data_IF_372286634114
#
_entry.id   IF_372286634114
#
_cell.length_a   1.000
_cell.length_b   1.000
_cell.length_c   1.000
_cell.angle_alpha   90.00
_cell.angle_beta   90.00
_cell.angle_gamma   90.00
#
_symmetry.space_group_name_H-M   'P 1'
#
loop_
_entity.id
_entity.type
_entity.pdbx_description
1 polymer ?
#
# COMPACT_ATOMS: atom_id res chain seq x y z
N UNK A 1 45.53 7.42 -65.54
CA UNK A 1 45.07 8.59 -64.56
C UNK A 1 43.85 8.18 -63.76
N UNK A 2 44.18 7.81 -62.50
CA UNK A 2 43.11 7.23 -61.52
C UNK A 2 42.19 8.50 -60.85
N UNK A 3 41.31 8.83 -61.54
CA UNK A 3 40.36 9.78 -60.49
C UNK A 3 39.66 8.97 -59.37
N UNK A 4 40.26 9.69 -57.83
CA UNK A 4 39.42 9.24 -57.08
C UNK A 4 38.41 10.14 -56.22
N UNK A 5 37.18 9.54 -56.19
CA UNK A 5 36.44 10.44 -55.12
C UNK A 5 36.67 11.03 -53.78
N UNK A 6 36.67 12.08 -53.27
CA UNK A 6 37.14 12.40 -51.64
C UNK A 6 35.06 12.36 -51.87
N UNK A 7 35.29 11.51 -50.59
CA UNK A 7 33.44 11.86 -49.66
C UNK A 7 34.09 12.24 -48.12
N UNK A 8 33.31 13.25 -48.30
CA UNK A 8 33.41 14.42 -46.59
C UNK A 8 31.90 14.40 -45.90
N UNK A 9 32.18 13.45 -45.16
CA UNK A 9 30.49 13.43 -44.58
C UNK A 9 30.76 14.86 -43.49
N UNK A 10 29.39 15.32 -43.92
CA UNK A 10 29.08 16.50 -43.01
C UNK A 10 28.91 16.02 -41.60
N UNK A 11 29.25 17.25 -40.57
CA UNK A 11 28.92 16.98 -38.99
C UNK A 11 27.20 17.66 -39.44
N UNK A 12 26.75 16.19 -38.61
CA UNK A 12 25.35 16.36 -38.21
C UNK A 12 25.46 16.35 -36.74
N UNK A 13 24.53 17.48 -36.39
CA UNK A 13 24.13 17.78 -34.67
C UNK A 13 22.87 16.89 -34.03
N UNK A 14 22.82 16.55 -32.77
CA UNK A 14 21.72 15.63 -32.81
C UNK A 14 20.47 16.63 -32.92
N UNK A 15 19.22 16.02 -32.96
CA UNK A 15 18.15 16.54 -33.56
C UNK A 15 17.00 16.24 -32.04
N UNK A 16 16.11 16.88 -31.16
CA UNK A 16 15.52 16.22 -30.24
C UNK A 16 14.34 16.79 -30.74
N UNK A 17 13.05 16.25 -30.44
CA UNK A 17 11.63 16.38 -30.48
C UNK A 17 11.29 17.49 -29.42
N UNK A 18 10.21 18.06 -29.56
CA UNK A 18 9.71 18.98 -28.82
C UNK A 18 8.98 18.19 -27.31
N UNK A 19 9.19 18.78 -26.11
CA UNK A 19 8.94 17.73 -24.68
C UNK A 19 7.42 17.49 -25.05
N UNK A 20 7.18 15.95 -24.75
CA UNK A 20 5.22 15.86 -24.47
C UNK A 20 4.77 16.52 -23.22
N UNK A 21 3.81 16.80 -23.69
CA UNK A 21 2.67 17.22 -22.17
C UNK A 21 3.27 16.21 -20.96
N UNK A 22 3.15 16.74 -19.89
CA UNK A 22 2.95 16.15 -18.80
C UNK A 22 2.07 15.29 -18.37
N UNK A 23 2.57 13.81 -17.60
CA UNK A 23 2.10 13.06 -17.58
C UNK A 23 1.14 13.48 -16.25
N UNK A 24 -0.52 12.57 -16.16
CA UNK A 24 -1.09 12.59 -14.97
C UNK A 24 -0.03 12.51 -14.16
N UNK A 25 -0.70 13.24 -12.32
CA UNK A 25 0.12 12.63 -11.30
C UNK A 25 0.35 11.42 -10.79
N UNK A 26 0.96 10.11 -10.81
CA UNK A 26 0.98 9.45 -9.69
C UNK A 26 0.37 9.16 -8.82
N UNK A 27 0.14 9.55 -7.77
CA UNK A 27 -0.34 9.76 -6.72
C UNK A 27 -1.89 10.81 -6.87
N UNK A 28 -3.20 10.20 -6.44
CA UNK A 28 -4.33 11.31 -6.17
C UNK A 28 -4.29 12.06 -5.42
N UNK A 29 -3.72 11.71 -4.25
CA UNK A 29 -3.36 12.54 -2.82
C UNK A 29 -2.00 12.16 -2.43
N UNK A 30 -1.85 13.10 -1.07
CA UNK A 30 -0.87 13.23 -0.54
C UNK A 30 0.48 13.50 -1.01
N UNK A 31 1.33 13.88 -0.18
CA UNK A 31 3.04 14.14 -0.89
C UNK A 31 3.88 12.85 -1.46
N UNK A 32 4.69 13.28 -2.65
CA UNK A 32 5.33 11.86 -3.26
C UNK A 32 4.73 11.79 -4.12
N UNK A 33 4.05 12.37 -5.07
CA UNK A 33 3.26 12.00 -5.96
C UNK A 33 4.47 12.69 -7.44
N UNK A 34 4.46 12.13 -8.27
CA UNK A 34 5.37 12.99 -9.21
C UNK A 34 4.20 12.93 -11.05
N UNK A 35 4.88 14.07 -11.89
CA UNK A 35 4.43 14.35 -13.49
C UNK A 35 5.81 13.97 -13.98
N UNK A 36 5.61 13.37 -14.90
CA UNK A 36 6.51 13.00 -16.02
C UNK A 36 6.56 13.55 -16.98
N UNK A 37 7.24 13.68 -18.25
CA UNK A 37 7.52 13.79 -19.54
C UNK A 37 8.65 13.93 -20.13
N UNK A 38 8.99 13.47 -21.50
CA UNK A 38 9.84 12.70 -22.43
C UNK A 38 9.59 13.55 -23.68
N UNK A 39 11.06 13.37 -24.46
CA UNK A 39 11.24 13.65 -25.65
C UNK A 39 11.73 12.70 -26.35
N UNK A 40 11.98 12.22 -27.30
CA UNK A 40 12.65 11.19 -28.45
C UNK A 40 13.88 12.18 -28.95
N UNK A 41 14.48 11.31 -29.71
CA UNK A 41 15.82 11.65 -30.30
C UNK A 41 15.07 11.51 -32.20
N UNK A 42 14.95 12.61 -32.07
CA UNK A 42 14.32 12.91 -33.93
C UNK A 42 15.65 13.00 -34.83
N UNK A 43 16.88 13.09 -34.91
CA UNK A 43 18.24 13.02 -35.51
C UNK A 43 19.42 12.53 -34.55
N UNK A 44 19.83 11.60 -34.49
CA UNK A 44 21.50 10.91 -34.12
C UNK A 44 22.85 12.17 -35.04
N UNK A 45 23.46 12.07 -33.94
CA UNK A 45 24.74 13.05 -34.44
C UNK A 45 25.52 12.08 -35.44
N UNK A 46 26.15 12.49 -36.36
CA UNK A 46 26.95 11.44 -37.25
C UNK A 46 28.24 12.92 -37.15
N UNK A 47 29.51 11.88 -37.43
CA UNK A 47 30.66 12.84 -37.88
C UNK A 47 30.82 13.50 -36.42
N UNK A 48 31.46 14.62 -36.93
CA UNK A 48 32.07 15.62 -35.78
C UNK A 48 31.17 16.48 -35.27
N UNK A 49 29.30 15.67 -35.34
CA UNK A 49 28.42 16.78 -35.23
C UNK A 49 28.23 15.98 -33.02
N UNK A 50 27.53 17.19 -32.76
CA UNK A 50 27.21 16.63 -31.14
C UNK A 50 26.31 16.05 -30.99
N UNK A 51 26.63 14.99 -29.98
CA UNK A 51 25.67 14.22 -29.54
C UNK A 51 24.41 14.99 -28.82
N UNK A 52 23.25 13.73 -28.50
CA UNK A 52 22.42 14.23 -27.70
C UNK A 52 22.68 14.21 -26.48
N UNK A 53 21.63 14.89 -25.34
CA UNK A 53 21.93 14.56 -23.94
C UNK A 53 21.06 13.10 -23.67
N UNK A 54 22.07 12.59 -23.04
CA UNK A 54 21.10 11.11 -22.57
C UNK A 54 19.60 11.31 -21.35
N UNK A 55 19.65 12.69 -21.31
CA UNK A 55 17.90 12.84 -20.22
C UNK A 55 17.49 13.43 -21.26
N UNK A 56 16.42 12.42 -21.51
CA UNK A 56 15.09 12.34 -22.14
C UNK A 56 14.07 12.45 -21.66
N UNK A 57 14.04 12.21 -20.27
CA UNK A 57 12.80 12.53 -19.17
C UNK A 57 12.64 13.25 -18.30
N UNK A 58 11.92 14.14 -18.19
CA UNK A 58 11.89 14.92 -16.81
C UNK A 58 11.04 14.82 -15.75
N UNK A 59 11.11 15.06 -14.67
CA UNK A 59 10.10 14.91 -13.72
C UNK A 59 10.18 16.08 -12.71
N UNK A 60 8.85 16.51 -12.35
CA UNK A 60 8.11 17.33 -11.28
C UNK A 60 7.02 16.80 -10.40
N UNK A 61 7.51 17.25 -8.99
CA UNK A 61 6.32 16.70 -7.96
C UNK A 61 5.34 17.74 -8.51
N UNK A 62 4.01 16.73 -8.20
CA UNK A 62 2.92 16.88 -8.03
C UNK A 62 2.74 18.69 -6.94
N UNK A 63 1.21 19.04 -7.47
CA UNK A 63 0.36 19.77 -6.02
C UNK A 63 0.10 18.60 -4.73
N UNK A 64 -0.04 19.04 -3.78
CA UNK A 64 0.35 17.95 -2.77
C UNK A 64 -1.57 18.66 -2.19
N UNK A 65 -2.22 17.39 -2.13
CA UNK A 65 -3.56 17.14 -1.65
C UNK A 65 -3.77 16.67 -0.50
N UNK A 66 -4.74 16.54 -0.04
CA UNK A 66 -5.37 15.87 1.59
C UNK A 66 -5.69 14.76 1.04
N UNK A 67 -5.05 13.62 1.38
CA UNK A 67 -5.75 12.32 1.75
C UNK A 67 -6.71 11.85 2.48
N UNK A 68 -8.07 11.25 2.61
CA UNK A 68 -9.27 11.13 3.27
C UNK A 68 -9.47 10.07 3.20
N UNK A 69 -9.75 8.96 4.27
CA UNK A 69 -9.79 7.35 4.31
C UNK A 69 -10.55 7.11 5.57
N UNK A 70 -11.11 6.04 6.02
CA UNK A 70 -11.93 5.47 7.04
C UNK A 70 -10.80 4.55 7.58
N UNK A 71 -10.82 5.16 8.98
CA UNK A 71 -9.73 4.38 10.12
C UNK A 71 -10.74 3.77 11.01
N UNK A 72 -10.24 2.54 11.29
CA UNK A 72 -11.27 1.54 12.09
C UNK A 72 -10.93 1.60 13.79
N UNK A 73 -11.70 2.07 14.46
CA UNK A 73 -11.26 2.18 15.74
C UNK A 73 -11.24 1.23 17.01
N UNK A 74 -11.40 1.11 17.76
CA UNK A 74 -11.08 0.12 18.57
C UNK A 74 -12.51 -0.90 18.93
N UNK A 75 -12.29 -2.37 18.84
CA UNK A 75 -13.76 -2.90 19.30
C UNK A 75 -14.14 -2.92 20.70
N UNK A 76 -15.02 -2.60 21.15
CA UNK A 76 -15.80 -2.43 22.28
C UNK A 76 -15.42 -4.00 22.64
N UNK A 77 -16.06 -3.81 24.21
CA UNK A 77 -16.12 -4.83 25.11
C UNK A 77 -17.12 -5.97 24.77
N UNK A 78 -17.25 -7.56 24.76
CA UNK A 78 -18.46 -8.26 24.40
C UNK A 78 -19.37 -7.61 25.00
N UNK A 79 -20.61 -7.62 24.63
CA UNK A 79 -21.89 -7.65 24.63
C UNK A 79 -22.63 -8.73 24.92
N UNK A 80 -23.28 -9.22 25.51
CA UNK A 80 -23.87 -10.13 25.78
C UNK A 80 -25.43 -10.10 25.89
N UNK A 81 -26.39 -10.57 25.72
CA UNK A 81 -27.92 -10.73 25.28
C UNK A 81 -28.04 -11.61 26.97
N UNK A 82 -28.77 -11.24 27.47
CA UNK A 82 -29.57 -11.24 28.84
C UNK A 82 -28.90 -12.14 29.47
N UNK A 83 -27.76 -11.52 29.84
CA UNK A 83 -27.00 -12.25 30.94
C UNK A 83 -25.36 -11.23 31.35
N UNK A 84 -24.99 -12.45 32.31
CA UNK A 84 -22.96 -11.26 32.35
C UNK A 84 -21.97 -12.12 31.54
N UNK A 85 -22.24 -12.92 31.09
CA UNK A 85 -21.42 -14.51 30.72
C UNK A 85 -22.85 -14.64 29.32
N UNK A 86 -21.72 -15.59 28.17
CA UNK A 86 -22.70 -16.53 26.81
C UNK A 86 -22.77 -15.30 25.48
N UNK A 87 -23.12 -15.55 24.68
CA UNK A 87 -22.62 -14.96 23.28
C UNK A 87 -23.05 -13.43 23.32
N UNK A 88 -22.24 -12.71 22.54
CA UNK A 88 -22.43 -11.42 22.21
C UNK A 88 -22.14 -10.88 20.80
N UNK A 89 -21.92 -9.64 20.93
CA UNK A 89 -21.43 -9.18 20.34
C UNK A 89 -20.55 -8.02 20.36
N UNK A 90 -19.44 -7.54 20.18
CA UNK A 90 -18.21 -6.71 19.72
C UNK A 90 -19.04 -5.40 18.52
N UNK A 91 -19.15 -4.11 18.74
CA UNK A 91 -19.46 -3.48 17.94
C UNK A 91 -17.78 -2.76 17.85
N UNK A 92 -17.58 -1.66 17.12
CA UNK A 92 -16.73 -0.61 16.69
C UNK A 92 -17.22 0.24 15.45
N UNK A 93 -16.67 1.63 15.80
CA UNK A 93 -17.00 2.78 14.68
C UNK A 93 -15.98 2.82 13.85
N UNK A 94 -15.95 3.97 13.11
CA UNK A 94 -15.05 4.30 11.97
C UNK A 94 -15.22 5.40 11.83
N UNK A 95 -14.45 6.19 11.56
CA UNK A 95 -13.81 7.53 11.84
C UNK A 95 -13.22 8.11 10.61
N UNK A 96 -13.77 9.20 10.06
CA UNK A 96 -13.05 10.12 8.75
C UNK A 96 -11.73 10.39 9.24
N UNK A 97 -10.70 10.37 8.35
CA UNK A 97 -9.39 10.67 8.87
C UNK A 97 -8.96 11.86 7.54
N UNK A 98 -8.14 12.61 7.79
CA UNK A 98 -7.27 13.37 6.58
C UNK A 98 -5.50 13.12 7.05
N UNK A 99 -5.10 12.72 5.82
CA UNK A 99 -3.68 12.51 6.39
C UNK A 99 -2.68 13.12 5.11
N UNK A 100 -1.34 13.25 4.87
CA UNK A 100 -0.65 13.64 4.18
C UNK A 100 0.04 12.63 3.48
N UNK A 101 -0.81 10.91 3.34
CA UNK A 101 0.13 10.03 3.11
C UNK A 101 1.90 9.29 3.52
N UNK A 102 1.80 10.48 3.98
CA UNK A 102 2.66 10.22 5.06
C UNK A 102 2.68 9.58 6.37
N UNK A 103 2.80 8.52 6.73
CA UNK A 103 2.95 7.66 7.90
C UNK A 103 1.26 8.11 8.78
N UNK A 104 1.14 6.82 9.53
CA UNK A 104 -0.42 6.95 10.20
C UNK A 104 -0.21 7.93 11.28
N UNK A 105 0.74 8.47 11.84
CA UNK A 105 1.37 8.96 12.83
C UNK A 105 0.36 10.93 12.76
N UNK A 106 0.04 11.22 12.26
CA UNK A 106 -0.59 12.47 11.77
C UNK A 106 -1.89 12.81 11.32
N UNK A 107 -2.69 11.22 11.57
CA UNK A 107 -4.05 11.59 10.58
C UNK A 107 -4.88 11.81 12.22
N UNK A 108 -5.87 12.46 11.55
CA UNK A 108 -6.64 13.89 12.43
C UNK A 108 -8.36 13.48 11.72
N UNK A 109 -9.44 13.65 12.75
CA UNK A 109 -10.65 13.10 12.36
C UNK A 109 -11.14 14.25 11.28
N UNK A 110 -12.38 14.34 10.94
CA UNK A 110 -12.95 15.30 9.70
C UNK A 110 -14.16 14.48 9.73
N UNK A 111 -14.68 15.44 9.10
CA UNK A 111 -16.66 15.02 8.47
C UNK A 111 -16.41 14.18 7.49
N UNK A 112 -17.29 13.03 7.83
CA UNK A 112 -17.52 11.68 7.13
C UNK A 112 -17.39 11.94 5.59
N UNK A 113 -18.47 13.06 5.28
CA UNK A 113 -18.51 13.41 3.30
C UNK A 113 -17.37 13.63 2.87
N UNK A 114 -16.22 13.71 3.40
CA UNK A 114 -15.07 13.94 2.70
C UNK A 114 -14.04 12.75 2.55
N UNK A 115 -14.87 11.38 3.37
CA UNK A 115 -14.14 9.76 3.18
C UNK A 115 -15.19 9.61 1.76
N UNK A 116 -16.30 9.66 1.61
CA UNK A 116 -17.15 9.17 0.58
C UNK A 116 -18.00 8.39 1.26
N UNK A 117 -18.06 6.94 0.27
CA UNK A 117 -19.49 6.01 0.89
C UNK A 117 -18.81 5.38 2.05
N UNK A 118 -19.51 4.36 3.06
CA UNK A 118 -18.87 3.84 4.12
C UNK A 118 -18.91 2.64 3.64
N UNK A 119 -17.63 2.21 3.79
CA UNK A 119 -17.46 0.51 4.19
C UNK A 119 -18.36 -0.29 4.49
N UNK A 120 -19.53 -0.38 4.03
CA UNK A 120 -21.05 -1.11 4.16
C UNK A 120 -20.82 -2.38 4.21
N UNK A 121 -19.60 -2.97 4.77
CA UNK A 121 -19.65 -5.19 5.27
C UNK A 121 -19.93 -4.08 6.71
N UNK A 122 -21.69 -4.37 7.17
CA UNK A 122 -22.34 -4.85 8.56
C UNK A 122 -20.98 -5.57 9.01
N UNK A 123 -20.59 -6.88 8.99
CA UNK A 123 -19.30 -7.60 9.24
C UNK A 123 -18.08 -6.98 9.45
N UNK A 124 -17.89 -5.22 9.34
CA UNK A 124 -16.77 -5.21 9.26
C UNK A 124 -16.86 -4.09 11.11
N UNK A 125 -18.15 -3.67 11.03
CA UNK A 125 -18.22 -2.81 12.61
C UNK A 125 -18.57 -3.37 13.75
N UNK A 126 -19.01 -4.88 13.29
CA UNK A 126 -19.74 -5.77 14.31
C UNK A 126 -19.17 -7.21 14.04
N UNK A 127 -18.97 -7.89 15.22
CA UNK A 127 -18.43 -9.49 15.38
C UNK A 127 -18.88 -9.97 16.63
N UNK A 128 -19.24 -11.26 16.22
CA UNK A 128 -19.55 -12.10 17.07
C UNK A 128 -18.60 -12.16 18.07
N UNK A 129 -18.59 -12.33 19.75
CA UNK A 129 -17.96 -12.95 20.45
C UNK A 129 -18.86 -13.56 21.64
N UNK A 130 -17.93 -14.04 22.49
CA UNK A 130 -18.08 -14.80 23.81
C UNK A 130 -17.64 -14.67 24.98
N UNK A 131 -18.64 -14.48 25.83
CA UNK A 131 -17.64 -13.93 27.13
C UNK A 131 -18.23 -15.71 27.87
N UNK A 132 -17.23 -16.22 28.72
CA UNK A 132 -16.91 -17.29 29.71
C UNK A 132 -18.11 -17.30 30.75
N UNK A 133 -19.11 -18.34 30.36
CA UNK A 133 -19.49 -18.13 32.05
C UNK A 133 -18.99 -18.69 32.87
N UNK A 134 -19.66 -18.33 34.63
CA UNK A 134 -18.90 -19.33 35.60
C UNK A 134 -19.83 -20.62 35.93
N UNK A 135 -18.37 -21.47 35.54
CA UNK A 135 -19.03 -23.05 35.78
C UNK A 135 -18.88 -23.47 34.37
N UNK A 136 -18.21 -22.75 33.41
CA UNK A 136 -18.16 -23.43 31.89
C UNK A 136 -16.41 -24.39 31.56
N UNK A 137 -16.67 -25.52 31.43
CA UNK A 137 -15.49 -25.38 31.14
C UNK A 137 -15.00 -25.52 29.88
N UNK A 138 -14.43 -24.25 29.30
CA UNK A 138 -13.62 -23.82 28.43
C UNK A 138 -12.73 -25.03 28.36
N UNK A 139 -12.07 -25.73 27.03
CA UNK A 139 -11.37 -26.40 26.76
C UNK A 139 -10.09 -25.29 25.55
N UNK A 140 -8.90 -25.65 26.40
CA UNK A 140 -7.70 -24.65 25.97
C UNK A 140 -8.13 -25.32 24.16
N UNK A 141 -7.49 -24.69 23.31
CA UNK A 141 -6.49 -24.99 22.14
C UNK A 141 -5.86 -25.93 22.39
N UNK A 142 -5.16 -27.28 21.98
CA UNK A 142 -4.57 -28.15 22.52
C UNK A 142 -2.97 -27.62 22.31
N UNK A 143 -2.13 -28.18 23.09
CA UNK A 143 -1.05 -27.80 23.35
C UNK A 143 -0.13 -28.34 22.22
N UNK A 144 1.17 -28.14 22.06
CA UNK A 144 2.21 -28.65 20.87
C UNK A 144 2.10 -29.84 21.90
N UNK A 145 1.94 -31.03 20.50
CA UNK A 145 2.30 -32.42 21.31
C UNK A 145 4.10 -31.90 22.10
N UNK A 146 4.02 -32.87 22.97
CA UNK A 146 5.43 -32.69 23.68
C UNK A 146 6.73 -33.66 23.08
N UNK A 147 8.00 -33.31 23.05
CA UNK A 147 9.04 -33.97 22.36
C UNK A 147 8.64 -35.56 22.96
N UNK A 148 8.73 -36.86 21.89
CA UNK A 148 8.77 -37.62 22.74
C UNK A 148 10.24 -37.89 23.33
N UNK A 149 10.17 -38.35 25.20
CA UNK A 149 10.70 -38.36 26.21
C UNK A 149 11.09 -39.85 25.95
N UNK A 150 12.50 -40.25 25.47
CA UNK A 150 12.34 -41.41 24.80
C UNK A 150 13.07 -42.06 26.44
N UNK A 151 12.46 -41.96 27.60
CA UNK A 151 12.82 -43.07 28.64
C UNK A 151 12.09 -44.80 27.69
N UNK A 152 13.54 -45.44 28.17
CA UNK A 152 13.14 -46.83 27.62
C UNK A 152 12.49 -47.74 28.64
N UNK A 153 11.18 -47.21 28.98
CA UNK A 153 9.58 -47.88 29.73
C UNK A 153 8.41 -47.68 28.99
N UNK A 154 8.13 -48.14 27.70
CA UNK A 154 6.74 -47.93 27.33
C UNK A 154 6.06 -46.56 26.45
N UNK A 155 6.60 -45.82 25.40
CA UNK A 155 6.60 -44.40 25.20
C UNK A 155 4.95 -44.48 25.27
N UNK A 156 4.36 -43.06 25.92
CA UNK A 156 2.70 -42.53 26.43
C UNK A 156 3.04 -41.49 25.84
N UNK A 157 2.51 -41.08 24.75
CA UNK A 157 2.09 -39.30 24.37
C UNK A 157 1.37 -39.23 25.65
N UNK A 158 1.04 -38.05 26.42
CA UNK A 158 0.37 -37.55 27.37
C UNK A 158 -0.43 -36.70 26.70
N UNK A 159 -1.79 -36.53 26.24
CA UNK A 159 -2.51 -35.67 25.85
C UNK A 159 -3.32 -34.72 27.49
N UNK A 160 -2.88 -33.66 27.56
CA UNK A 160 -4.22 -32.90 28.57
C UNK A 160 -4.69 -32.14 28.13
N UNK A 161 -5.99 -32.54 28.14
CA UNK A 161 -7.16 -31.28 28.09
C UNK A 161 -6.94 -30.21 29.11
#
# INVERSE_FOLDING_TARGET
QTSSHCMVSCAVDCRLSAWSAWSPCSHTCGAGGQMVRGRSVVLRAAGEGRPCPEQLTQHRSCPVKPCYSWLLGPWSPCRVQGGQCGDGLQVRNLTCVVHNASALATSKPVEDALCGELPLKESVLQLPCSVPCPGDCHLTEWSQWSSCELTCINGRSFETT
#
